data_IF_171919236613
#
_entry.id   IF_171919236613
#
_cell.length_a   1.000
_cell.length_b   1.000
_cell.length_c   1.000
_cell.angle_alpha   90.00
_cell.angle_beta   90.00
_cell.angle_gamma   90.00
#
_symmetry.space_group_name_H-M   'P 1'
#
loop_
_entity.id
_entity.type
_entity.pdbx_description
1 polymer ?
#
# COMPACT_ATOMS: atom_id res chain seq x y z
N UNK A 1 9.70 -48.57 -12.43
CA UNK A 1 8.87 -47.48 -12.05
C UNK A 1 9.95 -46.28 -12.28
N UNK A 2 8.94 -45.07 -12.43
CA UNK A 2 9.66 -43.85 -12.36
C UNK A 2 8.24 -42.94 -12.90
N UNK A 3 8.61 -41.53 -12.18
CA UNK A 3 8.08 -40.14 -12.78
C UNK A 3 8.39 -39.52 -13.46
N UNK A 4 7.51 -38.93 -14.26
CA UNK A 4 7.64 -37.69 -15.36
C UNK A 4 7.09 -36.37 -15.03
N UNK A 5 7.82 -35.61 -15.02
CA UNK A 5 7.50 -34.30 -14.68
C UNK A 5 7.36 -33.30 -15.52
N UNK A 6 6.17 -32.06 -15.89
CA UNK A 6 6.42 -31.52 -16.95
C UNK A 6 6.05 -29.79 -16.61
N UNK A 7 6.39 -29.05 -16.65
CA UNK A 7 6.04 -27.70 -17.31
C UNK A 7 5.95 -27.41 -18.12
N UNK A 8 5.68 -25.91 -18.00
CA UNK A 8 5.57 -24.85 -19.56
C UNK A 8 6.95 -24.57 -20.33
N UNK A 9 7.56 -25.22 -20.85
CA UNK A 9 8.44 -25.21 -21.78
C UNK A 9 8.42 -23.58 -21.92
N UNK A 10 9.65 -23.27 -21.86
CA UNK A 10 11.36 -21.79 -22.46
C UNK A 10 10.65 -21.07 -21.31
N UNK A 11 9.80 -21.18 -20.51
CA UNK A 11 9.84 -20.19 -19.07
C UNK A 11 9.96 -21.09 -17.81
N UNK A 12 10.10 -22.12 -17.53
CA UNK A 12 10.56 -23.01 -16.47
C UNK A 12 11.45 -23.43 -16.43
N UNK A 13 12.33 -24.03 -15.42
CA UNK A 13 13.48 -25.16 -15.29
C UNK A 13 13.33 -25.68 -14.19
N UNK A 14 13.46 -27.03 -14.52
CA UNK A 14 13.13 -28.18 -13.58
C UNK A 14 14.54 -28.52 -13.46
N UNK A 15 15.02 -28.80 -12.21
CA UNK A 15 15.72 -29.55 -11.59
C UNK A 15 15.17 -30.84 -10.63
N UNK A 16 16.08 -32.11 -10.07
CA UNK A 16 15.47 -33.05 -9.83
C UNK A 16 16.51 -33.77 -8.70
N UNK A 17 16.82 -32.75 -7.45
CA UNK A 17 17.48 -32.84 -6.34
C UNK A 17 17.49 -34.14 -5.79
N UNK A 18 16.10 -35.48 -5.82
CA UNK A 18 16.56 -36.81 -5.94
C UNK A 18 17.10 -37.97 -7.11
N UNK A 19 17.51 -36.97 -8.14
CA UNK A 19 17.30 -37.61 -9.59
C UNK A 19 16.52 -38.23 -10.12
N UNK A 20 16.74 -38.97 -11.18
CA UNK A 20 15.71 -39.37 -11.98
C UNK A 20 14.97 -41.10 -11.68
N UNK A 21 13.83 -41.11 -12.03
CA UNK A 21 13.66 -42.63 -11.96
C UNK A 21 12.75 -42.79 -10.19
N UNK A 22 12.32 -44.17 -9.53
CA UNK A 22 11.66 -44.12 -8.83
C UNK A 22 11.84 -43.41 -7.74
N UNK A 23 13.20 -42.71 -7.58
CA UNK A 23 13.33 -41.53 -6.12
C UNK A 23 13.04 -40.02 -6.90
N UNK A 24 12.28 -40.02 -7.78
CA UNK A 24 12.35 -38.68 -8.20
C UNK A 24 10.83 -37.77 -8.01
N UNK A 25 10.50 -38.12 -6.20
CA UNK A 25 9.85 -37.55 -5.50
C UNK A 25 9.49 -35.71 -5.82
N UNK A 26 10.74 -36.02 -5.86
CA UNK A 26 10.65 -33.87 -5.53
C UNK A 26 11.13 -33.45 -6.81
N UNK A 27 11.07 -32.11 -7.30
CA UNK A 27 11.18 -31.34 -8.40
C UNK A 27 11.42 -29.95 -7.74
N UNK A 28 12.62 -29.28 -8.10
CA UNK A 28 12.59 -28.06 -8.08
C UNK A 28 12.67 -27.49 -9.31
N UNK A 29 11.75 -26.24 -9.03
CA UNK A 29 10.99 -25.29 -10.30
C UNK A 29 11.57 -23.84 -9.96
N UNK A 30 12.25 -23.43 -11.31
CA UNK A 30 12.38 -21.87 -11.26
C UNK A 30 11.81 -21.04 -12.64
N UNK A 31 11.02 -20.16 -12.55
CA UNK A 31 10.35 -19.34 -13.94
C UNK A 31 11.07 -18.10 -13.77
N UNK A 32 10.76 -17.84 -15.37
CA UNK A 32 11.08 -16.47 -15.92
C UNK A 32 10.70 -15.80 -15.46
N UNK A 33 11.19 -14.41 -15.57
CA UNK A 33 11.06 -12.87 -15.98
C UNK A 33 9.12 -13.01 -16.45
N UNK A 34 8.68 -13.56 -17.01
CA UNK A 34 7.87 -13.74 -18.27
C UNK A 34 6.69 -14.57 -17.71
N UNK A 35 6.55 -15.33 -16.67
CA UNK A 35 5.80 -16.13 -16.13
C UNK A 35 4.63 -15.49 -16.09
N UNK A 36 3.49 -15.85 -16.04
CA UNK A 36 2.34 -15.75 -16.09
C UNK A 36 1.16 -16.80 -14.86
N UNK A 37 1.04 -17.61 -15.46
CA UNK A 37 0.47 -18.90 -14.78
C UNK A 37 1.07 -20.26 -15.83
N UNK A 38 0.77 -21.51 -15.43
CA UNK A 38 1.14 -22.92 -15.70
C UNK A 38 0.56 -23.90 -15.01
N UNK A 39 0.54 -25.17 -15.33
CA UNK A 39 0.55 -26.28 -14.45
C UNK A 39 1.74 -26.84 -14.19
N UNK A 40 2.30 -27.49 -13.36
CA UNK A 40 3.21 -28.16 -13.00
C UNK A 40 2.33 -29.60 -13.08
N UNK A 41 2.50 -30.46 -13.79
CA UNK A 41 2.16 -31.82 -13.78
C UNK A 41 3.24 -33.49 -13.29
N UNK A 42 2.68 -34.12 -12.63
CA UNK A 42 3.61 -35.74 -12.35
C UNK A 42 2.57 -36.98 -13.41
N UNK A 43 3.58 -37.54 -13.75
CA UNK A 43 2.88 -39.18 -13.73
C UNK A 43 3.97 -40.62 -13.44
N UNK A 44 3.53 -40.92 -12.95
CA UNK A 44 3.89 -42.31 -12.82
C UNK A 44 4.14 -43.43 -13.85
N UNK A 45 4.90 -43.66 -14.34
CA UNK A 45 5.40 -44.93 -15.38
C UNK A 45 6.01 -46.18 -15.12
N UNK A 46 5.58 -47.23 -15.24
CA UNK A 46 5.99 -48.85 -15.24
C UNK A 46 6.13 -49.44 -16.21
N UNK A 47 6.73 -50.61 -16.59
CA UNK A 47 6.76 -51.21 -17.57
C UNK A 47 5.30 -51.90 -18.37
N UNK A 48 4.11 -51.50 -17.35
CA UNK A 48 2.66 -52.04 -17.59
C UNK A 48 1.79 -50.83 -18.54
N UNK A 49 2.64 -49.63 -17.89
CA UNK A 49 1.68 -48.31 -18.64
C UNK A 49 2.15 -47.22 -18.12
N UNK A 50 1.55 -45.87 -18.52
CA UNK A 50 1.81 -44.78 -17.57
C UNK A 50 0.24 -44.85 -16.83
N UNK A 51 0.31 -44.13 -15.36
CA UNK A 51 -0.69 -43.90 -14.70
C UNK A 51 -1.35 -42.40 -14.62
N UNK A 52 -2.42 -42.26 -14.22
CA UNK A 52 -2.94 -41.32 -14.53
C UNK A 52 -1.71 -39.71 -14.05
N UNK A 53 -2.37 -38.29 -14.72
CA UNK A 53 -1.70 -37.42 -14.43
C UNK A 53 -2.00 -36.95 -13.42
N UNK A 54 -0.64 -36.04 -12.26
CA UNK A 54 -1.70 -35.29 -11.16
C UNK A 54 -1.53 -33.66 -11.76
N UNK A 55 -2.14 -32.98 -11.25
CA UNK A 55 -1.34 -31.42 -11.59
C UNK A 55 -1.64 -30.39 -10.65
N UNK A 56 -0.76 -29.85 -10.99
CA UNK A 56 -1.08 -28.39 -9.83
C UNK A 56 -1.01 -26.95 -10.37
N UNK A 57 -1.70 -26.25 -10.21
CA UNK A 57 -1.64 -24.67 -10.94
C UNK A 57 -1.21 -24.15 -10.17
N UNK A 58 -0.43 -23.07 -10.45
CA UNK A 58 0.56 -21.64 -10.87
C UNK A 58 0.32 -20.49 -11.14
N UNK A 59 0.09 -20.03 -10.34
CA UNK A 59 -0.18 -17.98 -10.56
C UNK A 59 0.63 -17.42 -10.16
N UNK A 60 1.37 -16.57 -11.11
CA UNK A 60 2.37 -15.35 -10.70
C UNK A 60 0.86 -14.29 -10.47
N UNK A 61 1.44 -13.92 -8.88
CA UNK A 61 0.19 -13.45 -7.92
C UNK A 61 1.02 -11.78 -7.78
N UNK A 62 1.00 -10.61 -8.54
CA UNK A 62 0.91 -9.31 -8.35
C UNK A 62 0.81 -8.89 -6.98
N UNK A 63 1.13 -7.91 -6.14
CA UNK A 63 0.59 -7.62 -5.09
C UNK A 63 -0.54 -6.71 -5.10
N UNK A 64 -1.61 -7.06 -4.50
CA UNK A 64 -2.72 -5.90 -4.78
C UNK A 64 -2.59 -4.86 -3.64
N UNK A 65 -2.93 -3.99 -3.55
CA UNK A 65 -3.04 -3.03 -2.46
C UNK A 65 -4.76 -3.04 -2.19
N UNK A 66 -5.27 -3.68 -0.64
CA UNK A 66 -6.15 -3.63 -0.29
C UNK A 66 -6.56 -2.60 0.25
N UNK A 67 -7.71 -2.20 0.79
CA UNK A 67 -7.98 -0.77 1.39
C UNK A 67 -7.48 0.65 0.85
N UNK A 68 -7.63 1.35 1.83
CA UNK A 68 -7.32 2.88 1.22
C UNK A 68 -6.26 3.35 2.07
N UNK A 69 -5.24 4.46 1.91
CA UNK A 69 -4.89 4.73 3.00
C UNK A 69 -5.30 5.47 3.99
N UNK A 70 -5.30 5.49 5.39
CA UNK A 70 -5.53 6.13 6.16
C UNK A 70 -4.44 6.87 6.70
N UNK A 71 -5.01 7.98 7.36
CA UNK A 71 -4.66 9.24 7.44
C UNK A 71 -5.34 10.71 7.56
N UNK A 72 -5.35 11.81 8.21
CA UNK A 72 -5.53 12.93 8.52
C UNK A 72 -5.75 13.70 6.91
N UNK A 73 -7.00 14.05 6.03
CA UNK A 73 -6.71 14.91 4.93
C UNK A 73 -7.10 16.23 5.13
N UNK A 74 -6.88 16.85 6.05
CA UNK A 74 -6.70 17.99 6.78
C UNK A 74 -5.09 18.38 7.52
N UNK A 75 -4.42 18.70 6.28
CA UNK A 75 -2.44 19.26 6.71
C UNK A 75 -2.83 20.27 7.32
N UNK A 76 -3.97 21.20 8.51
CA UNK A 76 -3.79 22.16 9.26
C UNK A 76 -2.74 22.09 10.52
N UNK A 77 -2.89 20.78 10.75
CA UNK A 77 -2.24 21.04 12.33
C UNK A 77 -1.42 19.95 11.82
N UNK A 78 -0.35 19.43 10.74
CA UNK A 78 0.44 19.01 10.21
C UNK A 78 1.32 19.89 9.28
N UNK A 79 1.78 21.34 9.50
CA UNK A 79 2.18 21.95 8.19
C UNK A 79 3.48 22.67 9.73
N UNK A 80 4.42 22.63 9.01
CA UNK A 80 5.56 23.52 9.49
C UNK A 80 4.86 25.48 9.36
N UNK A 81 5.36 26.05 10.83
CA UNK A 81 6.75 25.70 11.28
C UNK A 81 6.13 24.70 12.76
N UNK A 82 5.02 25.32 13.50
CA UNK A 82 4.60 24.81 14.76
C UNK A 82 3.59 23.14 14.18
N UNK A 83 3.61 22.80 13.48
CA UNK A 83 2.64 21.54 13.18
C UNK A 83 3.09 19.85 13.86
N UNK A 84 2.61 19.29 13.81
CA UNK A 84 3.24 17.93 14.30
C UNK A 84 3.09 17.05 13.22
N UNK A 85 4.21 15.96 13.19
CA UNK A 85 3.69 15.03 11.70
C UNK A 85 2.39 14.04 11.59
N UNK A 86 1.60 13.83 10.78
CA UNK A 86 1.00 13.00 10.22
C UNK A 86 1.38 11.92 10.11
N UNK A 87 0.45 10.58 10.37
CA UNK A 87 0.62 9.34 10.29
C UNK A 87 -0.29 8.66 8.92
N UNK A 88 0.12 8.35 8.46
CA UNK A 88 -0.46 7.44 6.60
C UNK A 88 -0.03 6.36 6.92
N UNK A 89 -0.65 5.34 6.53
CA UNK A 89 -0.99 3.80 7.23
C UNK A 89 -1.88 3.39 5.96
N UNK A 90 -1.43 1.28 5.11
CA UNK A 90 -1.78 0.80 4.64
C UNK A 90 -1.74 -0.61 5.27
N UNK A 91 -3.06 -1.00 5.31
CA UNK A 91 -3.42 -2.25 5.69
C UNK A 91 -1.82 -3.62 5.17
N UNK A 92 -0.92 -3.56 5.86
CA UNK A 92 0.20 -4.59 5.13
C UNK A 92 -0.36 -5.80 4.29
N UNK A 93 0.21 -5.29 3.34
CA UNK A 93 -0.10 -6.72 1.86
C UNK A 93 1.02 -7.89 2.43
N UNK A 94 0.45 -9.16 2.36
CA UNK A 94 0.98 -10.45 2.34
C UNK A 94 1.84 -10.53 1.05
N UNK A 95 3.14 -11.20 0.98
CA UNK A 95 4.20 -11.40 0.26
C UNK A 95 4.56 -9.82 -0.29
N UNK A 96 4.59 -8.89 0.32
CA UNK A 96 5.07 -7.36 -0.01
C UNK A 96 6.72 -7.45 0.69
N UNK A 97 7.61 -6.79 -0.56
CA UNK A 97 8.83 -6.94 -0.03
C UNK A 97 9.54 -5.59 -0.07
N UNK A 98 8.61 -4.87 -0.69
CA UNK A 98 8.49 -2.85 -0.27
C UNK A 98 7.23 -2.59 -0.87
N UNK A 99 7.23 -1.07 -0.47
CA UNK A 99 6.36 -0.22 -0.55
C UNK A 99 7.13 1.11 -0.75
N UNK A 100 6.57 2.22 -1.72
CA UNK A 100 6.69 3.04 -2.37
C UNK A 100 5.76 3.84 -2.06
N UNK A 101 6.16 5.05 -1.20
CA UNK A 101 5.89 5.90 -1.35
C UNK A 101 5.97 7.19 -1.91
N UNK A 102 4.73 7.99 -1.99
CA UNK A 102 4.65 9.50 -2.94
C UNK A 102 4.24 10.03 -2.06
N UNK A 103 5.00 11.55 -1.87
CA UNK A 103 3.76 12.85 -0.94
C UNK A 103 4.54 14.02 -1.67
N UNK A 104 3.82 14.68 -1.04
CA UNK A 104 4.14 16.46 -1.39
C UNK A 104 5.29 16.48 -1.18
N UNK A 105 5.81 17.39 -2.65
CA UNK A 105 7.02 18.03 -2.52
C UNK A 105 7.57 18.56 -1.14
N UNK A 106 8.69 18.78 -0.49
CA UNK A 106 8.88 19.68 0.40
C UNK A 106 8.47 19.30 1.81
N UNK A 107 7.87 17.82 1.91
CA UNK A 107 7.04 17.24 2.90
C UNK A 107 8.64 16.77 3.47
N UNK A 108 8.76 16.72 5.26
CA UNK A 108 9.59 15.83 5.68
C UNK A 108 8.91 14.48 6.09
N UNK A 109 9.86 13.21 5.33
CA UNK A 109 8.84 12.14 5.53
C UNK A 109 9.83 10.87 6.69
N UNK A 110 8.99 10.40 7.54
CA UNK A 110 9.98 9.27 8.48
C UNK A 110 9.35 8.11 7.71
N UNK A 111 9.98 7.06 8.25
CA UNK A 111 9.43 5.92 8.10
C UNK A 111 9.90 4.39 9.85
N UNK A 112 8.96 5.09 10.33
CA UNK A 112 8.87 4.21 11.78
C UNK A 112 8.92 2.62 12.04
N UNK A 113 8.55 2.56 10.98
CA UNK A 113 8.87 0.29 11.02
C UNK A 113 9.92 0.32 9.74
N UNK A 114 10.91 1.01 9.37
CA UNK A 114 12.08 1.25 8.86
C UNK A 114 11.43 1.22 7.10
N UNK A 115 12.61 1.41 6.24
CA UNK A 115 11.96 0.86 5.09
C UNK A 115 11.92 -0.75 4.55
N UNK A 116 11.14 -1.14 3.55
CA UNK A 116 11.20 -2.50 2.84
C UNK A 116 9.63 -2.91 2.99
N UNK A 117 10.10 -4.25 3.91
CA UNK A 117 8.46 -5.26 4.15
C UNK A 117 7.87 -4.55 5.01
N UNK A 118 8.09 -4.14 6.50
CA UNK A 118 7.51 -3.09 7.41
C UNK A 118 7.19 -1.95 6.90
N UNK A 119 7.19 -1.22 5.75
CA UNK A 119 6.83 0.33 5.56
C UNK A 119 5.54 0.24 5.23
N UNK A 120 4.73 -0.55 5.64
CA UNK A 120 3.22 -0.17 5.19
C UNK A 120 2.79 1.62 6.56
N UNK A 121 3.73 2.23 6.69
CA UNK A 121 3.59 3.34 7.52
C UNK A 121 4.55 4.08 7.60
N UNK A 122 4.18 5.72 7.37
CA UNK A 122 5.02 6.58 6.90
C UNK A 122 4.10 7.67 8.56
N UNK A 123 5.06 8.64 8.73
CA UNK A 123 4.88 10.27 8.85
C UNK A 123 5.18 11.04 8.26
N UNK A 124 4.82 12.30 7.96
CA UNK A 124 4.64 13.24 6.73
C UNK A 124 4.26 14.64 7.58
N UNK A 125 5.17 15.89 7.60
CA UNK A 125 5.64 16.82 8.21
C UNK A 125 5.29 17.94 6.91
N UNK A 126 4.02 18.09 7.01
CA UNK A 126 4.26 18.95 5.36
C UNK A 126 5.06 20.55 5.76
N UNK A 127 5.47 20.84 4.54
CA UNK A 127 6.03 22.84 4.39
C UNK A 127 4.88 23.65 4.73
N UNK A 128 5.37 24.86 5.43
CA UNK A 128 4.41 25.87 5.66
C UNK A 128 3.67 26.54 4.22
N UNK A 129 4.32 25.69 3.08
CA UNK A 129 3.73 26.95 2.20
C UNK A 129 2.81 25.63 1.21
N UNK A 130 2.42 24.74 2.18
CA UNK A 130 1.76 23.42 1.82
C UNK A 130 0.30 24.32 1.36
N UNK A 131 -0.63 23.65 0.70
CA UNK A 131 -1.74 24.04 0.37
C UNK A 131 -2.75 22.65 0.18
N UNK A 132 -2.20 21.79 -1.17
CA UNK A 132 -3.15 20.54 -1.76
C UNK A 132 -1.75 19.60 -2.05
N UNK A 133 -2.63 18.64 -2.11
CA UNK A 133 -1.25 17.48 -2.83
C UNK A 133 -2.20 16.31 -2.32
N UNK A 134 -0.98 15.13 -2.42
CA UNK A 134 -1.80 13.55 -2.82
C UNK A 134 -0.47 12.97 -2.05
N UNK A 135 -1.07 12.06 -1.28
CA UNK A 135 -0.15 11.12 -0.92
C UNK A 135 -0.37 9.85 -1.38
N UNK A 136 0.48 8.97 -1.93
CA UNK A 136 0.12 7.46 -2.65
C UNK A 136 1.15 6.84 -2.46
N UNK A 137 0.67 5.49 -2.28
CA UNK A 137 1.42 4.07 -1.89
C UNK A 137 1.45 3.16 -3.29
N UNK A 138 2.18 2.38 -3.45
CA UNK A 138 1.89 1.13 -4.39
C UNK A 138 3.13 -0.20 -4.06
N UNK A 139 2.88 -1.29 -3.69
CA UNK A 139 3.67 -2.28 -3.25
C UNK A 139 3.93 -3.28 -4.33
N UNK A 140 5.32 -3.87 -4.13
CA UNK A 140 6.22 -4.50 -4.86
C UNK A 140 6.41 -6.12 -4.03
N UNK A 141 6.62 -7.25 -4.68
CA UNK A 141 7.10 -8.23 -4.70
C UNK A 141 7.80 -8.79 -5.63
N UNK A 142 8.40 -9.70 -5.42
CA UNK A 142 8.98 -10.47 -6.43
C UNK A 142 8.41 -11.00 -7.79
N UNK A 143 6.89 -10.71 -8.11
CA UNK A 143 6.17 -10.60 -9.44
C UNK A 143 5.94 -9.72 -9.71
N UNK A 144 5.79 -7.78 -9.26
CA UNK A 144 5.61 -6.74 -9.68
C UNK A 144 5.67 -6.02 -8.82
N UNK A 145 4.52 -4.90 -9.34
CA UNK A 145 4.35 -3.73 -9.02
C UNK A 145 2.66 -3.87 -8.63
N UNK A 146 2.12 -3.33 -7.68
CA UNK A 146 0.59 -3.26 -7.39
C UNK A 146 0.63 -1.83 -8.28
N UNK A 147 -1.21 -2.01 -8.57
CA UNK A 147 -1.82 -0.35 -8.38
C UNK A 147 -1.60 0.49 -7.47
N UNK A 148 -1.12 2.13 -7.68
CA UNK A 148 -1.04 3.20 -7.02
C UNK A 148 -2.25 2.89 -5.92
N UNK A 149 -2.51 3.12 -4.90
CA UNK A 149 -3.79 4.08 -3.89
C UNK A 149 -2.94 5.53 -3.87
N UNK A 150 -3.96 6.19 -3.69
CA UNK A 150 -3.96 7.37 -3.43
C UNK A 150 -4.86 8.13 -2.16
N UNK A 151 -4.51 9.47 -1.90
CA UNK A 151 -5.23 10.15 -0.79
C UNK A 151 -5.17 11.59 -0.85
N UNK A 152 -5.84 12.34 -1.05
CA UNK A 152 -5.80 13.88 -1.40
C UNK A 152 -5.67 14.01 0.36
N UNK A 153 -4.75 15.06 0.32
CA UNK A 153 -4.28 15.76 1.69
C UNK A 153 -5.02 17.68 0.90
N UNK A 154 -5.54 18.54 1.78
CA UNK A 154 -5.64 19.75 1.58
C UNK A 154 -5.48 20.88 3.35
N UNK A 155 -5.17 21.44 2.77
CA UNK A 155 -4.98 22.69 3.85
C UNK A 155 -6.23 23.24 3.96
N UNK A 156 -6.86 22.99 5.17
CA UNK A 156 -8.30 23.34 5.50
C UNK A 156 -8.28 25.31 6.43
N UNK A 157 -8.55 26.03 5.84
CA UNK A 157 -8.41 27.42 7.27
C UNK A 157 -9.59 27.50 7.57
N UNK A 158 -9.82 27.75 9.02
CA UNK A 158 -10.91 27.95 9.67
C UNK A 158 -12.02 28.62 8.61
N UNK A 159 -13.28 27.98 8.92
CA UNK A 159 -14.23 29.09 8.59
C UNK A 159 -14.63 30.72 8.82
N UNK A 160 -15.06 31.70 7.98
CA UNK A 160 -15.14 33.13 8.32
C UNK A 160 -15.79 32.82 10.02
N UNK A 161 -15.75 33.44 10.64
CA UNK A 161 -17.06 33.85 11.66
C UNK A 161 -17.84 33.87 11.29
N UNK A 162 -18.79 33.94 11.88
CA UNK A 162 -20.01 34.23 11.62
C UNK A 162 -20.21 36.15 12.32
N UNK A 163 -21.65 36.93 11.78
CA UNK A 163 -21.70 37.85 12.08
C UNK A 163 -21.65 38.27 13.66
N UNK A 164 -21.29 39.46 13.82
CA UNK A 164 -21.49 39.98 15.00
C UNK A 164 -22.62 40.52 15.24
N UNK A 165 -22.76 39.88 17.14
CA UNK A 165 -24.48 40.22 17.58
C UNK A 165 -23.95 41.33 18.72
N UNK A 166 -24.40 42.01 18.54
CA UNK A 166 -24.75 42.69 19.81
C UNK A 166 -26.09 42.53 20.42
N UNK A 167 -26.38 42.71 21.87
CA UNK A 167 -27.83 43.07 22.59
C UNK A 167 -27.67 44.25 22.75
N UNK A 168 -27.37 45.09 22.38
CA UNK A 168 -27.35 46.78 22.12
C UNK A 168 -26.91 47.54 21.08
N UNK A 169 -27.90 48.62 20.60
CA UNK A 169 -27.93 49.23 18.95
C UNK A 169 -27.53 50.61 19.82
N UNK A 170 -28.05 50.97 20.82
CA UNK A 170 -27.59 52.27 21.23
C UNK A 170 -26.34 52.50 22.31
N UNK A 171 -25.63 53.82 22.15
CA UNK A 171 -23.98 52.98 23.05
C UNK A 171 -24.22 54.54 23.86
N UNK A 172 -25.38 55.33 24.17
CA UNK A 172 -25.67 56.34 24.98
C UNK A 172 -26.35 55.97 26.22
N UNK A 173 -26.24 56.12 27.40
CA UNK A 173 -25.59 56.45 27.93
C UNK A 173 -23.97 55.09 28.73
N UNK A 174 -24.37 54.47 28.29
CA UNK A 174 -23.63 52.88 28.67
C UNK A 174 -22.20 53.18 28.25
N UNK A 175 -21.04 52.77 28.42
CA UNK A 175 -20.15 53.12 28.16
C UNK A 175 -18.92 51.19 27.93
N UNK A 176 -20.14 50.29 28.32
CA UNK A 176 -19.34 48.77 28.28
C UNK A 176 -20.49 48.16 27.42
N UNK A 177 -20.23 47.64 26.27
CA UNK A 177 -20.95 46.99 25.31
C UNK A 177 -20.65 45.46 25.17
N UNK A 178 -21.40 44.41 25.12
CA UNK A 178 -21.06 42.98 24.67
C UNK A 178 -21.16 42.24 23.66
N UNK A 179 -20.39 41.94 22.79
CA UNK A 179 -20.40 41.47 21.63
C UNK A 179 -19.89 40.00 21.43
N UNK A 180 -20.57 39.33 20.71
CA UNK A 180 -21.14 38.22 20.53
C UNK A 180 -20.14 37.27 19.04
N UNK A 181 -19.79 36.24 18.85
CA UNK A 181 -19.80 35.47 17.79
C UNK A 181 -20.32 33.74 17.95
N UNK A 182 -20.98 33.44 16.96
CA UNK A 182 -21.45 32.43 17.21
C UNK A 182 -19.86 31.34 16.65
N UNK A 183 -19.87 30.06 18.14
CA UNK A 183 -19.00 28.89 17.57
C UNK A 183 -18.76 28.55 16.57
N UNK A 184 -17.28 28.71 15.70
CA UNK A 184 -16.58 28.21 14.51
C UNK A 184 -17.65 26.63 14.30
N UNK A 185 -17.73 26.46 13.24
CA UNK A 185 -18.22 24.94 13.12
C UNK A 185 -16.75 23.84 13.17
N UNK A 186 -16.44 22.72 13.64
CA UNK A 186 -15.90 21.63 13.66
C UNK A 186 -15.26 21.38 12.89
#
# INVERSE_FOLDING_TARGET
>A
ASYVWTAQAGTTVISHPNGSGVNDTLVSVSFSAGFTSSNITVQAVNSCGTGSVRSHALTNTIPSTRGLISGPTNACAHTLPAGTAATYSITPVASATSYNWTVPPGSIVTHPNGTGVNDFEITVLFPATFVSGTISVSVTNGCGTSNVRSLSITKLNPASPGAISSVQTAVCPDREFTYSLPALPS
#
